data_IF_570833074957
#
_entry.id   IF_570833074957
#
_cell.length_a   1.000
_cell.length_b   1.000
_cell.length_c   1.000
_cell.angle_alpha   90.00
_cell.angle_beta   90.00
_cell.angle_gamma   90.00
#
_symmetry.space_group_name_H-M   'P 1'
#
loop_
_entity.id
_entity.type
_entity.pdbx_description
1 polymer ?
#
# COMPACT_ATOMS: atom_id res chain seq x y z
N UNK A 1 0.40 7.65 20.99
CA UNK A 1 0.58 7.80 19.82
C UNK A 1 -0.19 6.83 18.80
N UNK A 2 0.41 5.57 18.83
CA UNK A 2 -0.50 4.57 17.33
C UNK A 2 -2.06 4.96 17.95
N UNK A 3 -2.79 4.49 19.27
CA UNK A 3 -3.91 4.72 19.35
C UNK A 3 -4.72 6.34 19.21
N UNK A 4 -3.49 7.31 18.97
CA UNK A 4 -4.50 8.97 18.59
C UNK A 4 -4.55 9.05 17.30
N UNK A 5 -3.12 8.56 16.34
CA UNK A 5 -3.07 8.26 14.94
C UNK A 5 -4.41 7.49 14.43
N UNK A 6 -4.90 6.04 14.80
CA UNK A 6 -6.16 5.54 15.10
C UNK A 6 -7.02 6.16 15.08
N UNK A 7 -7.40 6.99 16.30
CA UNK A 7 -8.43 7.83 16.01
C UNK A 7 -8.56 9.24 15.15
N UNK A 8 -7.60 9.90 14.77
CA UNK A 8 -7.63 10.53 14.27
C UNK A 8 -7.72 9.98 12.43
N UNK A 9 -7.63 9.22 12.26
CA UNK A 9 -7.83 8.29 10.88
C UNK A 9 -9.41 7.94 11.00
N UNK A 10 -10.31 7.73 11.47
CA UNK A 10 -11.59 7.93 12.14
C UNK A 10 -12.07 9.25 11.66
N UNK A 11 -11.64 10.37 12.37
CA UNK A 11 -12.05 11.38 11.84
C UNK A 11 -12.00 12.03 10.28
N UNK A 12 -10.95 11.69 9.68
CA UNK A 12 -10.32 11.83 7.97
C UNK A 12 -11.23 10.82 7.43
N UNK A 13 -11.61 9.87 7.62
CA UNK A 13 -12.88 9.28 7.24
C UNK A 13 -13.74 9.38 6.99
N UNK A 14 -14.24 10.29 7.94
CA UNK A 14 -15.93 10.97 7.60
C UNK A 14 -15.28 11.77 7.20
N UNK A 15 -14.31 12.49 7.27
CA UNK A 15 -14.30 14.09 6.29
C UNK A 15 -13.95 13.43 4.46
N UNK A 16 -13.36 12.36 4.55
CA UNK A 16 -13.29 11.76 2.77
C UNK A 16 -14.81 11.50 2.56
N UNK A 17 -15.62 10.98 3.33
CA UNK A 17 -17.09 10.89 3.00
C UNK A 17 -17.49 12.08 2.48
N UNK A 18 -17.77 13.09 3.50
CA UNK A 18 -18.01 14.10 3.28
C UNK A 18 -17.45 15.22 1.98
N UNK A 19 -16.19 14.99 1.75
CA UNK A 19 -15.86 15.63 0.88
C UNK A 19 -16.25 14.73 -0.82
N UNK A 20 -16.19 13.14 -0.66
CA UNK A 20 -17.07 12.86 -1.61
C UNK A 20 -18.34 12.92 -2.05
N UNK A 21 -19.45 12.92 -1.05
CA UNK A 21 -20.50 13.72 -1.21
C UNK A 21 -20.91 15.07 -1.72
N UNK A 22 -19.76 15.56 -1.41
CA UNK A 22 -20.03 17.15 -2.60
C UNK A 22 -19.33 17.03 -3.62
N UNK A 23 -18.81 15.84 -4.11
CA UNK A 23 -18.51 15.69 -5.54
C UNK A 23 -16.91 16.42 -5.16
N UNK A 24 -16.46 16.83 -4.30
CA UNK A 24 -15.18 17.15 -4.04
C UNK A 24 -13.82 16.02 -3.97
N UNK A 25 -13.45 15.52 -5.32
CA UNK A 25 -12.19 14.52 -5.08
C UNK A 25 -11.01 14.77 -5.22
N UNK A 26 -10.76 16.22 -5.10
CA UNK A 26 -9.76 16.84 -5.12
C UNK A 26 -9.12 17.08 -3.49
N UNK A 27 -10.31 17.15 -2.70
CA UNK A 27 -9.91 16.91 -1.70
C UNK A 27 -10.20 15.93 -0.62
N UNK A 28 -11.43 14.86 -1.46
CA UNK A 28 -11.00 13.33 -1.09
C UNK A 28 -10.09 12.64 -1.27
N UNK A 29 -9.11 12.89 -2.47
CA UNK A 29 -8.10 12.36 -2.21
C UNK A 29 -6.43 12.36 -1.70
N UNK A 30 -6.48 14.23 -1.38
CA UNK A 30 -6.00 14.33 -0.94
C UNK A 30 -5.93 13.93 0.88
N UNK A 31 -7.22 13.62 1.24
CA UNK A 31 -7.19 13.07 2.57
C UNK A 31 -6.85 11.72 2.75
N UNK A 32 -6.90 10.60 1.45
CA UNK A 32 -6.72 9.50 1.35
C UNK A 32 -5.20 9.38 1.37
N UNK A 33 -4.72 10.30 0.89
CA UNK A 33 -3.01 10.28 0.83
C UNK A 33 -2.55 10.27 2.09
N UNK A 34 -2.79 11.43 2.68
CA UNK A 34 -3.10 11.55 4.44
C UNK A 34 -3.02 10.01 4.92
N UNK A 35 -4.28 9.24 4.92
CA UNK A 35 -4.51 7.90 5.50
C UNK A 35 -3.42 7.14 5.41
N UNK A 36 -3.11 7.09 3.79
CA UNK A 36 -2.36 5.70 3.30
C UNK A 36 -0.49 5.87 3.85
N UNK A 37 -0.40 7.48 3.90
CA UNK A 37 1.20 7.97 4.78
C UNK A 37 0.83 7.74 6.20
N UNK A 38 -0.25 7.93 7.18
CA UNK A 38 -0.75 7.26 8.12
C UNK A 38 -0.58 5.80 8.85
N UNK A 39 -1.09 4.82 7.55
CA UNK A 39 -0.77 3.91 7.74
C UNK A 39 1.03 3.19 7.79
N UNK A 40 1.27 3.84 6.46
CA UNK A 40 2.74 3.39 6.55
C UNK A 40 3.82 4.03 7.34
N UNK A 41 3.83 5.37 8.11
CA UNK A 41 4.14 5.25 9.50
C UNK A 41 3.86 4.42 10.54
N UNK A 42 2.49 4.04 11.05
CA UNK A 42 2.02 3.37 12.29
C UNK A 42 2.87 1.83 11.99
N UNK A 43 2.79 1.64 10.49
CA UNK A 43 3.85 0.12 10.38
C UNK A 43 5.16 0.40 10.44
N UNK A 44 5.32 1.14 10.24
CA UNK A 44 7.01 1.69 10.68
C UNK A 44 7.37 1.40 11.81
N UNK A 45 6.35 1.86 12.83
CA UNK A 45 6.25 1.86 14.47
C UNK A 45 6.48 0.87 15.17
N UNK A 46 5.29 -0.18 14.09
CA UNK A 46 5.49 -1.66 14.94
C UNK A 46 6.94 -2.60 14.54
N UNK A 47 7.12 -2.33 13.30
CA UNK A 47 8.69 -2.89 12.76
C UNK A 47 9.57 -2.39 13.46
N UNK A 48 9.70 -1.16 13.94
CA UNK A 48 10.90 -0.33 15.35
C UNK A 48 10.55 -1.26 16.42
N UNK A 49 9.33 -1.33 16.85
CA UNK A 49 9.31 -2.05 18.40
C UNK A 49 9.44 -3.26 18.29
N UNK A 50 8.91 -4.00 17.38
CA UNK A 50 9.91 -5.74 17.11
C UNK A 50 10.78 -5.25 17.17
N UNK A 51 11.61 -4.86 16.55
CA UNK A 51 13.22 -4.56 16.78
C UNK A 51 13.87 -4.31 18.11
N UNK A 52 13.42 -3.73 18.56
CA UNK A 52 13.89 -2.51 19.46
C UNK A 52 13.61 -3.88 20.76
N UNK A 53 12.50 -4.71 20.70
CA UNK A 53 12.15 -6.23 21.62
C UNK A 53 13.54 -7.12 21.34
N UNK A 54 13.50 -7.29 20.11
CA UNK A 54 14.79 -8.16 19.80
C UNK A 54 15.94 -7.59 20.41
N UNK A 55 16.64 -6.43 20.29
CA UNK A 55 17.49 -5.86 20.60
C UNK A 55 17.22 -5.94 22.25
N UNK A 56 16.79 -5.89 22.88
CA UNK A 56 16.37 -6.12 24.30
C UNK A 56 16.64 -7.71 24.63
N UNK A 57 16.26 -8.80 24.04
CA UNK A 57 16.56 -10.41 24.42
C UNK A 57 18.07 -10.63 24.23
N UNK A 58 18.19 -9.94 22.93
CA UNK A 58 19.68 -10.24 22.58
C UNK A 58 20.68 -9.70 23.89
N UNK A 59 20.15 -8.64 24.62
CA UNK A 59 21.34 -7.74 25.46
C UNK A 59 20.80 -8.58 26.72
N UNK A 60 19.66 -8.55 27.07
CA UNK A 60 19.32 -10.16 27.81
C UNK A 60 20.45 -11.36 28.20
N UNK A 61 20.37 -11.83 27.06
CA UNK A 61 21.55 -12.77 26.52
C UNK A 61 22.98 -12.46 27.08
N UNK A 62 22.93 -11.35 26.38
CA UNK A 62 24.34 -10.58 26.81
C UNK A 62 24.91 -10.73 28.10
N UNK A 63 24.12 -10.31 29.12
CA UNK A 63 24.47 -10.25 30.00
C UNK A 63 24.81 -11.48 30.83
N UNK A 64 23.72 -12.26 30.14
CA UNK A 64 23.59 -13.66 30.51
C UNK A 64 25.46 -14.28 30.63
N UNK A 65 25.10 -14.06 28.81
CA UNK A 65 26.67 -14.32 28.74
C UNK A 65 27.84 -13.79 29.54
N UNK A 66 28.00 -12.66 29.80
CA UNK A 66 29.18 -11.65 30.53
C UNK A 66 29.12 -12.59 31.99
N UNK A 67 28.39 -12.70 32.58
CA UNK A 67 28.22 -13.41 33.94
C UNK A 67 28.83 -14.80 33.77
N UNK A 68 29.44 -15.37 32.84
CA UNK A 68 29.45 -16.91 32.60
C UNK A 68 30.86 -16.90 31.57
N UNK A 69 31.27 -16.35 30.72
CA UNK A 69 31.95 -15.90 29.77
C UNK A 69 32.60 -14.41 29.51
N UNK A 70 33.90 -14.61 29.92
CA UNK A 70 34.24 -12.41 29.61
C UNK A 70 34.39 -12.26 28.08
N UNK A 71 33.64 -12.66 27.22
CA UNK A 71 33.70 -12.36 25.78
C UNK A 71 32.28 -11.98 25.89
N UNK A 72 31.94 -10.84 25.42
CA UNK A 72 30.33 -10.45 25.08
C UNK A 72 30.68 -10.16 23.45
N UNK A 73 29.78 -11.47 23.03
CA UNK A 73 29.72 -11.79 21.59
C UNK A 73 29.31 -10.40 21.01
N UNK A 74 30.65 -10.22 19.84
CA UNK A 74 30.19 -9.38 18.50
C UNK A 74 29.05 -9.71 18.02
N UNK A 75 27.46 -9.82 18.26
CA UNK A 75 26.32 -10.42 17.69
C UNK A 75 26.24 -9.13 16.26
N UNK A 76 26.03 -9.94 15.40
CA UNK A 76 25.94 -8.29 14.07
C UNK A 76 24.75 -8.43 13.91
N UNK A 77 23.98 -9.18 14.29
CA UNK A 77 22.37 -9.42 14.23
C UNK A 77 21.94 -8.42 15.25
N UNK A 78 22.72 -8.39 16.37
CA UNK A 78 22.27 -6.71 16.83
C UNK A 78 23.34 -5.38 16.79
N UNK A 79 23.48 -5.61 16.21
CA UNK A 79 24.26 -4.60 15.24
C UNK A 79 23.53 -3.95 13.88
N UNK A 80 22.75 -5.22 13.46
CA UNK A 80 22.16 -5.01 12.30
C UNK A 80 20.75 -3.94 12.49
N UNK A 81 20.35 -4.34 13.65
CA UNK A 81 18.81 -4.16 14.38
C UNK A 81 19.01 -2.49 14.96
N UNK A 82 19.84 -2.45 15.59
CA UNK A 82 20.85 -0.95 15.88
C UNK A 82 20.66 -0.48 14.53
N UNK A 83 21.67 -0.38 13.38
CA UNK A 83 21.36 0.21 12.71
C UNK A 83 20.13 0.81 11.44
N UNK A 84 19.12 -0.35 11.86
CA UNK A 84 17.85 -0.18 11.09
C UNK A 84 17.20 0.60 11.77
N UNK A 85 17.24 1.18 13.16
CA UNK A 85 16.57 1.35 14.26
C UNK A 85 17.60 2.93 13.94
N UNK A 86 18.80 3.14 14.09
CA UNK A 86 19.12 4.72 13.85
C UNK A 86 18.27 5.51 12.60
N UNK A 87 18.03 4.73 11.92
CA UNK A 87 16.91 5.19 10.45
C UNK A 87 16.06 5.37 10.50
N UNK A 88 15.53 5.17 11.52
CA UNK A 88 14.39 5.70 12.09
C UNK A 88 14.69 7.16 12.87
N UNK A 89 13.92 8.07 12.38
CA UNK A 89 14.14 9.45 12.89
C UNK A 89 13.94 9.66 14.41
N UNK A 90 12.71 9.34 14.62
CA UNK A 90 12.58 9.42 16.50
C UNK A 90 13.57 8.57 16.79
N UNK A 91 13.98 7.36 16.69
CA UNK A 91 15.19 6.52 17.77
C UNK A 91 16.96 6.96 17.23
N UNK A 92 16.72 7.52 16.37
CA UNK A 92 17.90 7.90 15.79
C UNK A 92 19.17 8.34 17.00
N UNK A 93 18.75 9.78 17.36
CA UNK A 93 19.53 10.09 18.77
C UNK A 93 20.00 8.86 19.79
N UNK A 94 19.03 8.35 20.26
CA UNK A 94 18.80 7.13 21.41
C UNK A 94 19.82 5.97 20.87
N UNK A 95 19.68 5.70 19.63
CA UNK A 95 20.19 4.19 19.07
C UNK A 95 21.91 5.15 18.73
N UNK A 96 22.18 6.08 18.33
CA UNK A 96 23.32 6.70 18.09
C UNK A 96 23.96 6.60 19.74
N UNK A 97 23.68 7.17 20.78
CA UNK A 97 24.07 6.93 22.00
C UNK A 97 24.35 5.68 22.31
N UNK A 98 23.43 4.82 22.15
CA UNK A 98 23.63 3.50 22.67
C UNK A 98 24.92 2.66 22.23
N UNK A 99 24.73 2.97 20.83
CA UNK A 99 25.99 2.65 19.78
C UNK A 99 27.42 2.52 20.26
N UNK A 100 27.20 4.13 20.58
CA UNK A 100 28.36 4.67 21.17
C UNK A 100 28.75 4.02 22.53
N UNK A 101 28.09 3.84 23.58
CA UNK A 101 28.16 2.84 24.92
C UNK A 101 28.42 1.77 24.81
N UNK A 102 28.06 0.95 23.69
CA UNK A 102 28.09 -0.48 23.51
C UNK A 102 29.69 -0.66 22.85
N UNK A 103 30.12 0.34 21.78
CA UNK A 103 31.86 0.48 21.37
C UNK A 103 32.76 0.51 22.48
N UNK A 104 31.98 1.40 23.70
CA UNK A 104 32.94 2.08 24.93
C UNK A 104 32.94 0.24 25.48
N UNK A 105 32.05 0.40 26.17
CA UNK A 105 31.96 -1.00 26.59
C UNK A 105 32.70 -2.47 25.82
N UNK A 106 33.27 -2.11 24.96
CA UNK A 106 34.06 -3.35 24.39
C UNK A 106 33.19 -4.35 23.57
N UNK A 107 31.94 -4.51 23.16
CA UNK A 107 30.64 -4.89 22.73
C UNK A 107 30.91 -4.97 21.33
N UNK A 108 31.16 -3.80 20.91
CA UNK A 108 30.98 -3.43 19.48
C UNK A 108 32.52 -2.76 18.76
N UNK A 109 32.77 -3.30 17.72
CA UNK A 109 34.05 -2.51 16.83
C UNK A 109 33.63 -1.42 16.52
N UNK A 110 34.04 -0.18 16.63
CA UNK A 110 34.02 1.11 15.72
C UNK A 110 34.17 0.64 14.07
N UNK A 111 32.92 0.46 13.93
CA UNK A 111 32.12 0.21 12.25
C UNK A 111 31.39 1.95 11.96
N UNK A 112 32.49 2.57 11.07
CA UNK A 112 32.41 3.69 10.34
C UNK A 112 30.70 3.27 9.53
N UNK A 113 29.80 3.41 9.80
CA UNK A 113 28.51 3.29 9.27
C UNK A 113 28.18 4.19 7.93
N UNK A 114 29.00 4.49 7.03
CA UNK A 114 28.73 4.72 5.64
C UNK A 114 27.07 4.60 5.59
N UNK A 115 26.73 6.10 5.93
CA UNK A 115 25.01 6.32 5.80
C UNK A 115 24.56 6.52 4.24
N UNK A 116 25.10 5.50 3.40
CA UNK A 116 24.67 5.31 1.85
C UNK A 116 23.13 5.61 1.55
N UNK A 117 22.76 6.55 1.54
CA UNK A 117 21.81 6.97 0.99
C UNK A 117 20.23 6.32 0.32
N UNK A 118 19.40 6.21 0.99
CA UNK A 118 17.84 5.82 0.78
C UNK A 118 17.24 6.83 -0.07
N UNK A 119 17.40 7.57 -0.61
CA UNK A 119 16.48 9.14 -1.33
C UNK A 119 16.55 8.75 -2.60
N UNK A 120 16.81 7.23 -3.33
CA UNK A 120 16.27 6.34 -4.33
C UNK A 120 15.13 6.29 -4.62
N UNK A 121 14.49 5.91 -3.37
CA UNK A 121 13.18 5.41 -3.45
C UNK A 121 12.13 6.03 -3.91
N UNK A 122 11.77 7.29 -4.01
CA UNK A 122 10.62 8.36 -4.03
C UNK A 122 10.35 8.30 -5.35
N UNK A 123 10.55 7.83 -6.48
CA UNK A 123 9.60 7.60 -7.74
C UNK A 123 8.44 6.33 -7.57
N UNK A 124 9.08 5.31 -7.46
CA UNK A 124 8.82 4.18 -7.15
C UNK A 124 7.56 4.04 -5.50
N UNK A 125 7.52 4.99 -4.79
CA UNK A 125 6.54 5.24 -3.88
C UNK A 125 5.93 6.14 -4.41
N UNK A 126 5.97 6.93 -5.12
CA UNK A 126 4.49 7.51 -5.35
C UNK A 126 3.32 6.96 -6.35
N UNK A 127 3.95 5.70 -7.08
CA UNK A 127 2.36 5.13 -8.25
C UNK A 127 2.39 4.55 -7.18
N UNK A 128 2.70 3.58 -6.31
CA UNK A 128 2.27 2.43 -5.11
C UNK A 128 1.29 3.44 -4.02
N UNK A 129 1.50 4.81 -3.63
CA UNK A 129 1.04 5.44 -3.16
C UNK A 129 -0.65 5.76 -3.65
N UNK A 130 -0.79 5.95 -5.16
CA UNK A 130 -1.42 6.28 -5.80
C UNK A 130 -2.85 5.22 -5.89
N UNK A 131 -2.23 3.99 -6.02
CA UNK A 131 -2.52 3.02 -6.08
C UNK A 131 -3.44 2.56 -4.46
N UNK A 132 -2.67 2.70 -3.77
CA UNK A 132 -3.45 2.75 -1.62
C UNK A 132 -4.28 3.20 -1.77
N UNK A 133 -4.26 4.99 -2.43
CA UNK A 133 -5.65 5.95 -2.09
C UNK A 133 -6.20 5.99 -2.84
N UNK A 134 -6.58 4.66 -3.81
CA UNK A 134 -7.34 4.72 -4.72
C UNK A 134 -8.22 3.24 -3.89
N UNK A 135 -7.54 2.47 -3.37
CA UNK A 135 -7.86 1.28 -2.34
C UNK A 135 -8.86 1.97 -1.39
N UNK A 136 -8.17 3.46 -0.69
CA UNK A 136 -8.97 3.46 0.35
C UNK A 136 -9.99 4.04 -0.01
N UNK A 137 -10.24 4.93 -1.05
CA UNK A 137 -11.19 5.92 -1.82
C UNK A 137 -12.10 4.20 -1.97
N UNK A 138 -11.55 3.14 -2.39
CA UNK A 138 -12.86 2.38 -2.71
C UNK A 138 -13.50 1.45 -1.71
N UNK A 139 -13.00 1.56 -0.30
CA UNK A 139 -12.70 0.89 1.09
C UNK A 139 -14.35 1.72 1.19
N UNK A 140 -13.88 3.20 1.56
CA UNK A 140 -14.55 3.94 2.24
C UNK A 140 -15.87 4.29 1.18
N UNK A 141 -16.22 4.28 0.38
CA UNK A 141 -17.23 3.81 -1.14
C UNK A 141 -17.89 2.61 -0.75
N UNK A 142 -17.04 1.24 -0.67
CA UNK A 142 -17.82 -0.02 0.17
C UNK A 142 -18.82 0.50 1.49
N UNK A 143 -18.00 1.31 1.98
CA UNK A 143 -18.42 1.01 3.45
C UNK A 143 -19.71 1.96 3.60
N UNK A 144 -19.77 2.84 2.64
CA UNK A 144 -20.85 3.91 2.46
C UNK A 144 -21.89 3.26 1.68
N UNK A 145 -21.89 2.11 0.80
CA UNK A 145 -22.55 1.69 0.34
C UNK A 145 -23.22 0.59 1.02
N UNK A 146 -22.42 -0.19 2.03
CA UNK A 146 -22.98 -0.98 2.90
C UNK A 146 -23.79 -0.83 3.87
N UNK A 147 -23.71 0.71 4.44
CA UNK A 147 -24.33 1.38 5.63
C UNK A 147 -25.96 2.02 4.44
N UNK A 148 -26.08 1.97 3.62
CA UNK A 148 -27.97 2.34 3.21
C UNK A 148 -28.44 1.78 2.91
N UNK A 149 -29.93 2.08 3.61
CA UNK A 149 -30.67 0.63 3.77
C UNK A 149 -31.31 0.00 2.27
N UNK A 150 -31.50 -1.10 2.57
CA UNK A 150 -31.80 -2.02 1.13
C UNK A 150 -32.71 -1.24 0.20
N UNK A 151 -33.33 -0.60 1.25
CA UNK A 151 -34.61 0.66 -0.39
C UNK A 151 -33.80 1.83 -1.25
N UNK A 152 -32.60 1.88 -0.39
CA UNK A 152 -31.99 2.78 -1.44
C UNK A 152 -31.03 2.66 -2.72
N UNK A 153 -30.30 1.21 -1.91
CA UNK A 153 -29.83 0.66 -3.39
C UNK A 153 -30.36 -0.02 -4.02
N UNK A 154 -31.66 -0.49 -3.86
CA UNK A 154 -32.69 -0.82 -5.45
C UNK A 154 -33.09 0.30 -5.85
N UNK A 155 -32.71 1.81 -5.40
CA UNK A 155 -33.45 2.79 -6.57
C UNK A 155 -32.22 3.43 -7.06
N UNK A 156 -30.95 3.17 -6.60
CA UNK A 156 -29.46 3.72 -7.97
C UNK A 156 -29.63 2.54 -8.96
N UNK A 157 -30.49 1.07 -9.16
CA UNK A 157 -30.20 0.20 -10.21
C UNK A 157 -31.74 0.88 -10.71
N UNK A 158 -32.47 1.14 -10.50
CA UNK A 158 -33.73 1.67 -11.02
C UNK A 158 -34.53 2.91 -11.36
N UNK A 159 -32.93 3.61 -12.31
CA UNK A 159 -33.66 5.10 -13.32
C UNK A 159 -33.63 4.65 -14.16
N UNK A 160 -34.36 5.03 -15.27
CA UNK A 160 -34.96 3.95 -16.24
C UNK A 160 -33.86 4.72 -17.92
N UNK A 161 -33.40 3.84 -18.32
CA UNK A 161 -33.09 4.22 -19.88
C UNK A 161 -34.14 3.76 -20.59
N UNK A 162 -34.82 4.88 -21.23
CA UNK A 162 -35.37 4.55 -22.41
C UNK A 162 -36.11 6.10 -22.74
N UNK A 163 -35.18 6.84 -24.06
CA UNK A 163 -36.20 7.48 -24.67
C UNK A 163 -34.86 7.45 -26.20
N UNK A 164 -34.36 7.24 -26.41
CA UNK A 164 -34.24 7.67 -27.92
C UNK A 164 -34.43 5.71 -29.28
N UNK A 165 -34.94 5.73 -30.15
CA UNK A 165 -34.94 5.15 -31.13
C UNK A 165 -34.79 4.22 -31.67
N UNK A 166 -35.98 3.39 -31.72
CA UNK A 166 -35.66 2.37 -33.46
C UNK A 166 -35.32 1.25 -33.65
N UNK A 167 -35.96 0.18 -33.26
CA UNK A 167 -35.71 -1.14 -34.27
C UNK A 167 -34.46 -1.66 -34.73
N UNK A 168 -34.57 -3.22 -33.74
CA UNK A 168 -34.34 -4.24 -34.94
C UNK A 168 -34.49 -5.64 -34.71
N UNK A 169 -35.01 -6.76 -34.52
CA UNK A 169 -35.51 -7.56 -34.09
C UNK A 169 -34.78 -8.52 -33.48
N UNK A 170 -35.56 -9.50 -32.40
CA UNK A 170 -35.03 -10.22 -31.92
C UNK A 170 -34.81 -11.12 -33.09
N UNK A 171 -33.05 -11.76 -33.44
CA UNK A 171 -32.72 -13.24 -33.06
C UNK A 171 -31.74 -13.55 -32.11
N UNK A 172 -32.01 -14.58 -31.15
CA UNK A 172 -30.63 -15.64 -31.03
C UNK A 172 -31.25 -16.52 -31.31
N UNK A 173 -30.51 -17.03 -31.69
CA UNK A 173 -29.83 -19.10 -31.89
C UNK A 173 -29.57 -19.63 -33.17
N UNK A 174 -28.42 -19.89 -32.88
CA UNK A 174 -27.61 -20.97 -33.60
C UNK A 174 -27.46 -21.77 -35.10
N UNK A 175 -26.29 -22.13 -34.69
CA UNK A 175 -26.05 -23.28 -36.09
C UNK A 175 -25.76 -22.80 -37.30
N UNK A 176 -24.56 -22.86 -37.90
CA UNK A 176 -23.75 -23.56 -38.93
C UNK A 176 -24.32 -23.97 -40.39
N UNK A 177 -23.49 -23.52 -41.00
CA UNK A 177 -23.69 -23.76 -42.82
C UNK A 177 -24.27 -22.64 -43.86
N UNK A 178 -23.44 -21.81 -44.16
CA UNK A 178 -22.84 -21.66 -45.78
C UNK A 178 -21.99 -21.01 -46.10
N UNK A 179 -20.28 -21.21 -45.56
CA UNK A 179 -19.56 -20.22 -46.18
C UNK A 179 -19.53 -20.57 -47.48
N UNK A 180 -19.71 -20.68 -48.23
CA UNK A 180 -19.32 -21.32 -49.46
C UNK A 180 -19.51 -20.14 -50.41
N UNK A 181 -20.65 -19.20 -50.49
CA UNK A 181 -20.62 -18.13 -51.44
C UNK A 181 -19.67 -17.25 -51.10
N UNK A 182 -19.42 -17.07 -49.88
CA UNK A 182 -18.44 -15.52 -49.44
C UNK A 182 -16.92 -16.76 -49.70
N UNK A 183 -16.89 -17.48 -49.93
CA UNK A 183 -15.18 -17.95 -50.42
C UNK A 183 -15.62 -17.86 -52.16
N UNK A 184 -16.57 -17.93 -53.32
CA UNK A 184 -16.38 -17.83 -54.47
C UNK A 184 -16.07 -16.81 -54.73
N UNK A 185 -16.86 -15.69 -54.13
CA UNK A 185 -16.43 -13.66 -54.03
C UNK A 185 -15.39 -13.34 -53.43
N UNK A 186 -14.89 -14.07 -53.01
CA UNK A 186 -13.09 -13.63 -51.98
C UNK A 186 -12.05 -14.52 -53.55
N UNK A 187 -12.61 -15.28 -53.82
CA UNK A 187 -11.84 -16.02 -55.04
C UNK A 187 -11.62 -15.65 -56.28
N UNK A 188 -13.41 -14.82 -56.94
CA UNK A 188 -13.46 -14.02 -57.64
C UNK A 188 -12.60 -12.50 -57.85
N UNK A 189 -12.28 -11.97 -56.33
CA UNK A 189 -11.46 -11.00 -56.25
C UNK A 189 -9.88 -10.73 -56.28
N UNK A 190 -9.26 -12.18 -55.70
CA UNK A 190 -8.34 -12.47 -55.99
C UNK A 190 -7.89 -12.90 -57.31
N UNK A 191 -8.85 -13.06 -58.67
CA UNK A 191 -8.64 -13.33 -59.94
C UNK A 191 -8.09 -12.26 -60.83
N UNK A 192 -9.00 -11.09 -60.27
CA UNK A 192 -9.21 -9.78 -60.91
C UNK A 192 -8.03 -8.83 -60.78
N UNK A 193 -6.80 -9.52 -59.62
CA UNK A 193 -6.21 -8.54 -59.54
C UNK A 193 -4.08 -9.67 -60.39
N UNK A 194 -4.83 -10.47 -60.70
CA UNK A 194 -3.64 -11.43 -60.83
C UNK A 194 -4.07 -11.44 -62.81
N UNK A 195 -4.70 -10.91 -63.31
CA UNK A 195 -4.70 -10.07 -64.81
C UNK A 195 -3.78 -9.26 -65.52
#
# INVERSE_FOLDING_TARGET
MILDVQREEKSVHKAIKEAAKRNDMGSAKALAKEIVMSRKAVNRLYENKAQLNSISMHLGESVAIARTVGHLSKSAEVMKLVNNLMKAPEMAATMQEFSREMTKAGVIEEMVTDAVDSALDSEDIEEEIEEEVDKVLTEIAGETAAQLPEAVRKERVRVPAQEASTSHEEEAIAEGVDDEEELEELRARLAKVRS
#
